data_IF_316424223475
#
_entry.id   IF_316424223475
#
_cell.length_a   1.000
_cell.length_b   1.000
_cell.length_c   1.000
_cell.angle_alpha   90.00
_cell.angle_beta   90.00
_cell.angle_gamma   90.00
#
_symmetry.space_group_name_H-M   'P 1'
#
loop_
_entity.id
_entity.type
_entity.pdbx_description
1 polymer ?
#
# COMPACT_ATOMS: atom_id res chain seq x y z
N UNK A 1 -24.40 3.46 21.89
CA UNK A 1 -22.91 2.74 22.13
C UNK A 1 -22.05 3.20 20.63
N UNK A 2 -22.53 3.73 20.14
CA UNK A 2 -21.67 4.05 18.95
C UNK A 2 -20.60 4.41 19.02
N UNK A 3 -20.03 4.99 19.68
CA UNK A 3 -18.56 5.17 20.00
C UNK A 3 -17.63 4.40 19.68
N UNK A 4 -17.72 3.52 20.64
CA UNK A 4 -17.39 1.75 20.29
C UNK A 4 -16.82 2.02 18.71
N UNK A 5 -17.80 1.83 17.65
CA UNK A 5 -17.66 1.30 16.58
C UNK A 5 -17.06 2.36 15.80
N UNK A 6 -17.22 3.77 16.25
CA UNK A 6 -16.24 4.95 15.74
C UNK A 6 -14.84 4.69 15.90
N UNK A 7 -14.58 4.19 17.27
CA UNK A 7 -13.03 4.51 17.72
C UNK A 7 -12.71 2.96 16.90
N UNK A 8 -13.62 1.85 16.33
CA UNK A 8 -12.91 0.72 16.12
C UNK A 8 -12.58 1.13 14.77
N UNK A 9 -13.07 1.73 14.00
CA UNK A 9 -13.24 2.03 12.29
C UNK A 9 -12.08 2.57 12.52
N UNK A 10 -11.75 3.75 12.78
CA UNK A 10 -10.53 4.56 13.20
C UNK A 10 -9.21 3.70 13.65
N UNK A 11 -9.32 3.14 14.20
CA UNK A 11 -8.28 2.08 14.64
C UNK A 11 -8.30 0.97 13.37
N UNK A 12 -9.41 0.28 13.05
CA UNK A 12 -9.06 -0.33 12.16
C UNK A 12 -8.10 -0.07 10.87
N UNK A 13 -8.58 1.61 10.12
CA UNK A 13 -7.96 1.83 9.62
C UNK A 13 -6.19 2.17 9.58
N UNK A 14 -5.80 2.22 11.31
CA UNK A 14 -4.19 2.38 11.42
C UNK A 14 -4.09 0.74 11.24
N UNK A 15 -4.25 0.24 11.80
CA UNK A 15 -3.96 -1.60 11.73
C UNK A 15 -3.68 -1.61 10.15
N UNK A 16 -4.88 -1.34 9.12
CA UNK A 16 -4.57 -1.72 7.90
C UNK A 16 -3.79 -1.17 6.82
N UNK A 17 -3.65 -0.05 7.71
CA UNK A 17 -2.19 0.85 7.30
C UNK A 17 -1.06 -0.19 7.33
N UNK A 18 -0.71 -0.21 8.87
CA UNK A 18 0.60 -0.84 8.86
C UNK A 18 0.56 -2.22 8.47
N UNK A 19 -0.45 -2.93 7.81
CA UNK A 19 -0.78 -4.18 7.42
C UNK A 19 -0.08 -3.93 6.08
N UNK A 20 -0.73 -2.76 5.37
CA UNK A 20 -0.10 -2.17 3.91
C UNK A 20 1.19 -2.18 3.40
N UNK A 21 1.96 -1.21 4.94
CA UNK A 21 2.95 -1.00 4.43
C UNK A 21 4.37 -2.19 5.08
N UNK A 22 3.65 -2.84 5.90
CA UNK A 22 4.30 -4.22 5.95
C UNK A 22 4.45 -4.83 5.01
N UNK A 23 3.28 -5.57 3.99
CA UNK A 23 2.40 -6.08 2.60
C UNK A 23 4.21 -5.33 1.72
N UNK A 24 3.85 -3.86 1.67
CA UNK A 24 4.67 -2.85 0.27
C UNK A 24 6.31 -3.14 0.63
N UNK A 25 6.56 -3.09 1.90
CA UNK A 25 8.13 -3.31 2.14
C UNK A 25 8.81 -3.88 1.02
N UNK A 26 8.72 -5.69 1.68
CA UNK A 26 9.30 -6.56 0.34
C UNK A 26 9.28 -6.05 -0.92
N UNK A 27 7.87 -5.97 -1.18
CA UNK A 27 7.63 -5.32 -3.27
C UNK A 27 8.08 -4.04 -3.42
N UNK A 28 8.90 -3.28 -2.70
CA UNK A 28 9.40 -1.93 -3.21
C UNK A 28 10.63 -2.25 -3.28
N UNK A 29 11.13 -3.58 -2.41
CA UNK A 29 12.60 -3.41 -2.17
C UNK A 29 12.86 -4.78 -3.12
N UNK A 30 11.97 -5.34 -4.04
CA UNK A 30 12.36 -6.17 -4.91
C UNK A 30 11.90 -5.13 -6.32
N UNK A 31 11.20 -4.03 -6.24
CA UNK A 31 11.12 -3.27 -7.17
C UNK A 31 11.93 -2.53 -7.60
N UNK A 32 13.09 -2.04 -6.48
CA UNK A 32 13.93 -0.92 -6.90
C UNK A 32 15.66 -1.61 -6.86
N UNK A 33 15.46 -3.43 -7.10
CA UNK A 33 16.20 -3.99 -7.52
C UNK A 33 16.05 -4.17 -9.22
N UNK A 34 14.64 -4.93 -9.37
CA UNK A 34 14.55 -4.79 -11.02
C UNK A 34 14.59 -3.28 -11.40
N UNK A 35 14.32 -2.09 -10.67
CA UNK A 35 14.57 -0.57 -11.61
C UNK A 35 16.65 -0.63 -11.66
N UNK A 36 17.12 -0.96 -10.89
CA UNK A 36 18.31 -0.93 -10.94
C UNK A 36 19.10 -1.29 -12.15
N UNK A 37 18.66 -2.72 -12.55
CA UNK A 37 18.83 -3.95 -13.24
C UNK A 37 18.40 -3.29 -14.82
N UNK A 38 17.23 -2.79 -14.79
CA UNK A 38 16.35 -2.44 -16.28
C UNK A 38 17.40 -0.53 -16.35
N UNK A 39 17.98 -0.18 -15.16
CA UNK A 39 18.50 0.79 -15.81
C UNK A 39 19.94 0.38 -16.52
N UNK A 40 21.14 -0.24 -15.56
CA UNK A 40 22.33 -0.88 -16.22
C UNK A 40 22.01 -1.86 -17.21
N UNK A 41 20.80 -2.32 -17.87
CA UNK A 41 20.43 -3.05 -19.58
C UNK A 41 20.02 -2.10 -19.84
N UNK A 42 19.46 -0.72 -19.77
CA UNK A 42 18.80 -0.03 -20.89
C UNK A 42 17.34 0.18 -21.14
N UNK A 43 16.67 -0.77 -20.47
CA UNK A 43 15.45 -1.16 -20.48
C UNK A 43 14.66 -0.04 -19.56
N UNK A 44 13.33 0.02 -20.43
CA UNK A 44 12.25 0.90 -20.18
C UNK A 44 12.00 0.62 -18.71
N UNK A 45 11.84 1.57 -18.16
CA UNK A 45 10.95 1.44 -16.54
C UNK A 45 10.66 2.02 -15.83
N UNK A 46 9.61 2.24 -16.69
CA UNK A 46 8.26 3.41 -16.69
C UNK A 46 7.34 2.47 -15.42
N UNK A 47 7.01 0.73 -16.27
CA UNK A 47 6.00 0.41 -15.39
C UNK A 47 6.48 0.28 -14.07
N UNK A 48 8.22 0.10 -13.77
CA UNK A 48 8.32 -0.14 -12.47
C UNK A 48 7.95 1.23 -11.77
N UNK A 49 8.41 2.35 -12.43
CA UNK A 49 7.87 3.71 -11.34
C UNK A 49 6.48 3.63 -11.25
N UNK A 50 5.83 3.26 -12.23
CA UNK A 50 4.14 3.46 -11.47
C UNK A 50 3.39 2.11 -10.80
N UNK A 51 4.47 1.07 -10.79
CA UNK A 51 4.42 -0.19 -9.50
C UNK A 51 4.87 0.23 -8.26
N UNK A 52 5.71 1.40 -8.14
CA UNK A 52 6.41 2.05 -7.26
C UNK A 52 5.36 2.78 -6.30
N UNK A 53 5.22 3.50 -7.43
CA UNK A 53 4.29 4.73 -6.66
C UNK A 53 2.73 4.29 -6.73
N UNK A 54 2.28 3.21 -6.88
CA UNK A 54 1.18 2.43 -6.91
C UNK A 54 1.31 2.12 -4.83
N UNK A 55 2.13 1.18 -4.82
CA UNK A 55 2.58 1.04 -3.34
C UNK A 55 2.95 2.00 -2.69
N UNK A 56 3.05 2.94 -3.02
CA UNK A 56 3.69 4.13 -2.31
C UNK A 56 2.08 4.85 -1.50
N UNK A 57 1.21 4.86 -2.55
CA UNK A 57 -0.07 5.41 -2.74
C UNK A 57 -1.30 4.60 -1.78
N UNK A 58 -0.77 3.03 -1.46
CA UNK A 58 -1.89 1.99 -1.11
C UNK A 58 -2.18 2.70 0.22
N UNK A 59 -1.45 3.16 0.87
CA UNK A 59 -2.04 3.41 2.25
C UNK A 59 -2.98 4.15 2.15
N UNK A 60 -3.07 5.20 1.27
CA UNK A 60 -3.84 6.18 1.15
C UNK A 60 -5.64 6.03 0.91
N UNK A 61 -5.28 4.18 0.29
CA UNK A 61 -6.57 3.51 0.26
C UNK A 61 -7.40 3.69 1.46
N UNK A 62 -6.29 3.37 2.46
CA UNK A 62 -7.67 3.20 3.82
C UNK A 62 -7.82 4.60 4.67
N UNK A 63 -7.58 5.70 4.29
CA UNK A 63 -7.69 6.94 4.64
C UNK A 63 -8.85 7.04 3.74
N UNK A 64 -9.63 6.98 2.49
CA UNK A 64 -10.45 7.12 1.85
C UNK A 64 -11.67 5.75 1.77
N UNK A 65 -11.17 4.81 2.24
CA UNK A 65 -11.90 3.88 2.60
C UNK A 65 -13.38 4.08 3.72
N UNK A 66 -14.32 3.92 3.98
CA UNK A 66 -15.84 4.17 4.34
C UNK A 66 -16.26 2.86 5.12
N UNK A 67 -16.25 2.10 4.85
CA UNK A 67 -16.43 0.59 5.52
C UNK A 67 -15.02 -0.47 5.73
N UNK A 68 -15.58 -0.90 6.86
CA UNK A 68 -14.56 -2.34 7.48
C UNK A 68 -14.46 -3.39 6.23
N UNK A 69 -15.63 -3.80 4.85
CA UNK A 69 -14.87 -4.43 4.24
C UNK A 69 -13.87 -3.72 2.93
N UNK A 70 -14.27 -2.55 2.82
CA UNK A 70 -13.69 -1.60 1.80
C UNK A 70 -12.14 -2.00 2.88
N UNK A 71 -11.58 -2.20 3.68
CA UNK A 71 -10.34 -2.49 4.74
C UNK A 71 -10.06 -3.48 4.35
N UNK A 72 -10.77 -4.53 4.54
CA UNK A 72 -10.37 -6.22 4.50
C UNK A 72 -10.14 -6.09 3.10
N UNK A 73 -10.41 -5.29 1.90
CA UNK A 73 -10.35 -5.65 0.61
C UNK A 73 -8.63 -5.59 -0.04
N UNK A 74 -8.42 -4.23 0.67
CA UNK A 74 -6.96 -3.97 0.61
C UNK A 74 -5.67 -4.37 0.44
N UNK A 75 -5.52 -4.58 -0.25
CA UNK A 75 -3.92 -5.46 -0.43
C UNK A 75 -2.79 -4.22 -1.40
N UNK A 76 -1.53 -4.87 -0.85
CA UNK A 76 0.04 -4.03 -1.78
C UNK A 76 0.30 -4.73 -3.16
#
# INVERSE_FOLDING_TARGET
MDMGITIDFTKAQLITKERLRAERAPLLTALDVQYQRATEDGRDTTIIISEKQRLRDVTKLADTATTLDELKALSA
#
